data_IF_060750001147
#
_entry.id   IF_060750001147
#
_cell.length_a   1.000
_cell.length_b   1.000
_cell.length_c   1.000
_cell.angle_alpha   90.00
_cell.angle_beta   90.00
_cell.angle_gamma   90.00
#
_symmetry.space_group_name_H-M   'P 1'
#
loop_
_entity.id
_entity.type
_entity.pdbx_description
1 polymer ?
#
# COMPACT_ATOMS: atom_id res chain seq x y z
N UNK A 1 3.29 2.82 25.95
CA UNK A 1 3.39 2.30 24.66
C UNK A 1 1.85 2.72 24.07
N UNK A 2 2.43 2.57 22.42
CA UNK A 2 1.25 3.02 21.44
C UNK A 2 -0.17 2.46 21.56
N UNK A 3 -1.20 2.52 21.68
CA UNK A 3 -2.31 2.16 21.67
C UNK A 3 -2.57 0.89 21.18
N UNK A 4 -3.02 -0.10 21.13
CA UNK A 4 -2.99 -0.82 20.33
C UNK A 4 -3.91 -0.73 19.41
N UNK A 5 -4.80 -0.27 19.57
CA UNK A 5 -6.03 -0.24 18.94
C UNK A 5 -5.63 1.05 17.59
N UNK A 6 -4.30 2.03 17.38
CA UNK A 6 -3.82 2.98 16.80
C UNK A 6 -3.86 2.78 15.17
N UNK A 7 -4.35 3.07 14.38
CA UNK A 7 -3.87 3.08 13.09
C UNK A 7 -4.02 4.24 12.58
N UNK A 8 -2.14 3.73 11.99
CA UNK A 8 -1.72 4.75 11.16
C UNK A 8 -1.72 5.16 9.51
N UNK A 9 -2.49 6.03 8.98
CA UNK A 9 -2.77 6.57 7.83
C UNK A 9 -1.77 7.06 7.62
N UNK A 10 -1.43 6.94 5.82
CA UNK A 10 -0.06 8.22 5.40
C UNK A 10 -1.36 9.18 5.30
N UNK A 11 -0.60 10.54 4.50
CA UNK A 11 -1.35 11.08 4.01
C UNK A 11 -2.42 11.41 2.57
N UNK A 12 -1.35 10.42 2.30
CA UNK A 12 -2.46 10.28 0.94
C UNK A 12 -3.08 9.49 0.90
N UNK A 13 -3.30 8.42 1.49
CA UNK A 13 -4.47 7.36 1.97
C UNK A 13 -5.46 8.59 3.12
N UNK A 14 -5.35 8.91 4.06
CA UNK A 14 -6.23 9.85 4.92
C UNK A 14 -6.91 10.93 3.61
N UNK A 15 -5.99 11.43 2.57
CA UNK A 15 -6.68 12.12 1.98
C UNK A 15 -7.72 11.65 0.93
N UNK A 16 -7.20 10.47 0.04
CA UNK A 16 -7.90 9.76 -0.74
C UNK A 16 -8.83 9.43 -0.41
N UNK A 17 -9.73 8.72 1.00
CA UNK A 17 -10.28 8.36 1.74
C UNK A 17 -11.52 9.74 1.92
N UNK A 18 -10.86 10.66 2.41
CA UNK A 18 -12.00 12.22 2.75
C UNK A 18 -12.49 12.10 1.07
N UNK A 19 -11.86 12.55 0.13
CA UNK A 19 -11.98 12.94 -1.24
C UNK A 19 -12.98 11.44 -1.96
N UNK A 20 -13.22 10.23 -0.88
CA UNK A 20 -14.08 9.33 -1.82
C UNK A 20 -13.20 8.92 -2.98
N UNK A 21 -11.89 8.91 -3.05
CA UNK A 21 -11.37 7.99 -4.16
C UNK A 21 -10.70 6.95 -3.82
N UNK A 22 -10.87 5.88 -4.91
CA UNK A 22 -10.55 4.70 -4.50
C UNK A 22 -9.23 4.38 -3.79
N UNK A 23 -8.94 3.39 -2.96
CA UNK A 23 -8.12 2.82 -1.94
C UNK A 23 -7.86 1.41 -2.37
N UNK A 24 -6.86 0.82 -2.52
CA UNK A 24 -6.42 -0.89 -2.88
C UNK A 24 -5.19 -0.70 -1.47
N UNK A 25 -6.02 -1.49 -0.58
CA UNK A 25 -4.61 -2.47 0.36
C UNK A 25 -3.99 -3.52 -0.33
N UNK A 26 -2.17 -3.43 -0.02
CA UNK A 26 -1.23 -4.04 -0.40
C UNK A 26 -1.09 -4.99 0.53
N UNK A 27 -0.45 -6.19 0.50
CA UNK A 27 -0.29 -6.78 1.69
C UNK A 27 1.29 -6.86 1.69
N UNK A 28 1.92 -6.95 2.85
CA UNK A 28 3.21 -6.68 3.21
C UNK A 28 3.94 -7.97 2.90
N UNK A 29 2.98 -9.07 3.64
CA UNK A 29 3.81 -10.73 4.02
C UNK A 29 4.18 -11.21 2.49
N UNK A 30 3.63 -10.82 1.02
CA UNK A 30 3.67 -11.22 -0.23
C UNK A 30 5.14 -10.39 -0.31
N UNK A 31 5.06 -9.38 0.00
CA UNK A 31 6.51 -8.21 -0.65
C UNK A 31 7.52 -8.91 0.32
N UNK A 32 7.40 -9.28 1.69
CA UNK A 32 8.67 -9.33 2.60
C UNK A 32 9.18 -10.78 2.41
N UNK A 33 8.33 -11.57 2.74
CA UNK A 33 8.64 -13.06 2.17
C UNK A 33 8.02 -14.07 1.08
N UNK A 34 7.57 -13.40 0.32
CA UNK A 34 6.96 -14.12 -0.77
C UNK A 34 8.58 -14.20 -2.25
N UNK A 35 9.26 -13.47 -2.60
CA UNK A 35 10.13 -13.38 -3.10
C UNK A 35 11.68 -13.37 -2.46
N UNK A 36 12.76 -13.30 -3.01
CA UNK A 36 14.26 -12.82 -2.70
C UNK A 36 14.28 -11.26 -3.22
N UNK A 37 15.17 -10.60 -2.48
CA UNK A 37 15.65 -9.70 -3.08
C UNK A 37 16.45 -9.44 -4.37
N UNK A 38 16.40 -9.08 -5.73
CA UNK A 38 15.70 -7.66 -5.38
C UNK A 38 14.32 -8.06 -6.09
N UNK A 39 13.95 -8.79 -6.44
CA UNK A 39 12.16 -9.08 -6.96
C UNK A 39 11.42 -8.61 -6.36
N UNK A 40 11.33 -9.07 -4.85
CA UNK A 40 10.43 -8.25 -3.72
C UNK A 40 10.30 -6.77 -4.22
N UNK A 41 11.33 -6.32 -4.08
CA UNK A 41 11.14 -4.65 -4.21
C UNK A 41 10.68 -4.07 -5.43
N UNK A 42 11.02 -4.96 -6.69
CA UNK A 42 10.62 -5.18 -8.13
C UNK A 42 9.34 -4.90 -8.59
N UNK A 43 8.58 -6.37 -7.79
CA UNK A 43 7.26 -6.72 -7.92
C UNK A 43 6.07 -5.26 -7.04
N UNK A 44 7.18 -5.13 -5.60
CA UNK A 44 5.87 -3.76 -5.09
C UNK A 44 6.04 -3.08 -5.66
N UNK A 45 6.73 -1.97 -6.50
CA UNK A 45 6.96 -0.98 -7.30
C UNK A 45 5.89 -1.78 -8.61
N UNK A 46 5.71 -2.38 -9.12
CA UNK A 46 4.85 -2.75 -10.13
C UNK A 46 3.52 -2.91 -9.42
N UNK A 47 3.31 -3.50 -8.30
CA UNK A 47 1.63 -3.33 -8.11
C UNK A 47 1.73 -1.90 -8.27
N UNK A 48 2.37 -1.26 -7.53
CA UNK A 48 1.81 0.44 -6.89
C UNK A 48 1.35 0.69 -7.98
N UNK A 49 2.53 0.78 -9.51
CA UNK A 49 2.36 1.58 -10.58
C UNK A 49 1.12 1.21 -11.04
N UNK A 50 0.70 -0.50 -10.75
CA UNK A 50 -0.64 -1.39 -11.83
C UNK A 50 -1.80 -0.55 -10.80
N UNK A 51 -1.80 0.01 -9.65
CA UNK A 51 -3.25 0.47 -8.88
C UNK A 51 -3.27 1.84 -8.89
N UNK A 52 -1.80 2.49 -9.16
CA UNK A 52 -2.07 3.93 -9.49
C UNK A 52 -2.38 4.28 -10.80
N UNK A 53 -2.03 3.38 -12.14
CA UNK A 53 -2.33 3.34 -13.65
C UNK A 53 -4.06 2.88 -13.79
N UNK A 54 -4.48 2.58 -12.81
CA UNK A 54 -5.97 2.13 -12.53
C UNK A 54 -6.47 3.15 -12.16
N UNK A 55 -5.84 4.23 -11.40
CA UNK A 55 -6.53 5.38 -10.96
C UNK A 55 -6.88 5.24 -9.48
N UNK A 56 -6.83 3.92 -8.45
CA UNK A 56 -6.55 3.83 -7.56
C UNK A 56 -5.49 4.52 -6.27
N UNK A 57 -5.37 4.95 -5.37
CA UNK A 57 -4.19 4.68 -4.29
C UNK A 57 -3.83 3.68 -3.77
N UNK A 58 -2.47 3.43 -3.76
CA UNK A 58 -2.05 2.15 -2.74
C UNK A 58 -1.85 2.30 -1.79
N UNK A 59 -2.17 1.40 -0.46
CA UNK A 59 -1.72 1.62 0.17
C UNK A 59 -0.80 0.18 1.31
N UNK A 60 0.06 0.05 1.46
CA UNK A 60 1.29 -0.80 1.59
C UNK A 60 1.38 -0.74 3.43
#
# INVERSE_FOLDING_TARGET
MPDPNTITLSDEVRAAINAGRPVVALESTLLAHGLSYPANIELAREVDSIVRDAGAIPAT
#
